data_IF_575287882810
#
_entry.id   IF_575287882810
#
_cell.length_a   1.000
_cell.length_b   1.000
_cell.length_c   1.000
_cell.angle_alpha   90.00
_cell.angle_beta   90.00
_cell.angle_gamma   90.00
#
_symmetry.space_group_name_H-M   'P 1'
#
loop_
_entity.id
_entity.type
_entity.pdbx_description
1 polymer ?
#
# COMPACT_ATOMS: atom_id res chain seq x y z
N UNK A 1 47.02 36.03 -11.95
CA UNK A 1 46.56 35.88 -12.65
C UNK A 1 46.97 35.10 -13.86
N UNK A 2 47.21 33.95 -14.18
CA UNK A 2 45.75 33.32 -14.86
C UNK A 2 44.83 31.94 -14.92
N UNK A 3 43.52 32.48 -15.21
CA UNK A 3 42.48 31.67 -14.81
C UNK A 3 42.87 30.14 -15.53
N UNK A 4 42.34 29.31 -15.31
CA UNK A 4 42.89 27.74 -15.44
C UNK A 4 40.99 27.41 -15.54
N UNK A 5 40.22 27.34 -16.63
CA UNK A 5 39.10 26.72 -16.84
C UNK A 5 39.84 25.40 -17.38
N UNK A 6 39.01 24.59 -16.44
CA UNK A 6 39.67 22.68 -16.70
C UNK A 6 38.04 21.90 -16.53
N UNK A 7 37.05 21.84 -17.51
CA UNK A 7 36.77 20.33 -17.97
C UNK A 7 35.96 19.85 -16.95
N UNK A 8 34.44 20.04 -16.95
CA UNK A 8 33.55 19.63 -16.32
C UNK A 8 33.34 18.21 -17.03
N UNK A 9 33.79 17.08 -17.05
CA UNK A 9 32.92 15.60 -17.34
C UNK A 9 32.03 15.35 -16.67
N UNK A 10 30.84 15.36 -17.60
CA UNK A 10 29.69 14.88 -17.92
C UNK A 10 29.97 13.63 -17.91
N UNK A 11 29.44 13.15 -16.52
CA UNK A 11 29.46 11.71 -16.72
C UNK A 11 27.71 11.45 -16.98
N UNK A 12 27.30 10.90 -17.93
CA UNK A 12 26.20 10.88 -18.78
C UNK A 12 24.98 10.11 -17.99
N UNK A 13 23.89 10.72 -16.92
CA UNK A 13 23.22 10.62 -16.42
C UNK A 13 22.06 9.72 -17.53
N UNK A 14 22.23 9.25 -18.39
CA UNK A 14 21.20 8.42 -19.39
C UNK A 14 20.94 7.22 -19.14
N UNK A 15 20.53 6.56 -17.82
CA UNK A 15 20.29 5.31 -17.50
C UNK A 15 19.36 5.23 -16.25
N UNK A 16 18.78 6.62 -15.66
CA UNK A 16 18.06 6.15 -14.04
C UNK A 16 17.44 7.26 -15.09
N UNK A 17 15.97 7.31 -15.64
CA UNK A 17 15.42 8.70 -16.22
C UNK A 17 13.96 7.10 -15.64
N UNK A 18 13.47 6.31 -15.43
CA UNK A 18 12.56 5.62 -14.31
C UNK A 18 12.53 6.18 -12.80
N UNK A 19 13.22 7.25 -12.63
CA UNK A 19 12.69 7.65 -11.21
C UNK A 19 11.99 8.45 -11.61
N UNK A 20 10.94 8.49 -11.64
CA UNK A 20 9.30 8.86 -12.17
C UNK A 20 8.87 8.79 -10.86
N UNK A 21 8.99 10.30 -10.23
CA UNK A 21 8.51 10.30 -8.68
C UNK A 21 7.90 9.10 -8.02
N UNK A 22 8.53 8.39 -7.03
CA UNK A 22 8.29 7.51 -6.41
C UNK A 22 7.19 8.60 -5.14
N UNK A 23 6.00 8.77 -5.28
CA UNK A 23 5.67 8.97 -4.83
C UNK A 23 4.77 7.87 -3.49
N UNK A 24 5.66 7.67 -2.57
CA UNK A 24 5.88 7.09 -1.20
C UNK A 24 4.17 7.10 -0.51
N UNK A 25 3.51 6.03 -0.50
CA UNK A 25 2.12 6.10 0.23
C UNK A 25 2.23 7.17 1.19
N UNK A 26 1.58 7.76 1.62
CA UNK A 26 0.90 8.71 3.03
C UNK A 26 -0.47 8.42 3.28
N UNK A 27 -0.35 8.23 4.62
CA UNK A 27 -1.85 8.07 5.18
C UNK A 27 -2.64 9.50 5.18
N UNK A 28 -4.33 9.27 4.29
CA UNK A 28 -4.69 10.32 4.49
C UNK A 28 -5.53 10.50 5.78
N UNK A 29 -5.50 11.92 6.14
CA UNK A 29 -6.50 12.94 7.37
C UNK A 29 -7.50 11.59 8.29
N UNK A 30 -8.39 10.96 6.87
CA UNK A 30 -9.77 10.15 7.09
C UNK A 30 -8.99 8.61 7.79
N UNK A 31 -8.10 8.13 7.34
CA UNK A 31 -6.89 6.85 7.69
C UNK A 31 -6.43 7.04 8.61
N UNK A 32 -6.06 8.18 9.28
CA UNK A 32 -5.38 8.29 10.26
C UNK A 32 -6.66 8.54 11.89
N UNK A 33 -7.34 8.98 11.38
CA UNK A 33 -8.68 8.96 12.32
C UNK A 33 -8.81 7.58 13.08
N UNK A 34 -8.62 6.73 12.52
CA UNK A 34 -9.25 5.54 12.66
C UNK A 34 -8.29 4.29 13.05
N UNK A 35 -6.90 4.66 12.85
CA UNK A 35 -5.58 3.97 13.40
C UNK A 35 -4.57 4.24 14.30
N UNK A 36 -5.14 3.97 15.65
CA UNK A 36 -3.43 4.54 16.70
C UNK A 36 -2.40 4.93 15.87
N UNK A 37 -1.32 5.55 16.90
CA UNK A 37 -0.02 6.27 16.43
C UNK A 37 0.77 4.76 16.20
N UNK A 38 0.19 3.94 16.90
CA UNK A 38 1.30 2.42 16.85
C UNK A 38 1.12 1.70 15.51
N UNK A 39 -0.26 1.68 15.11
CA UNK A 39 -0.33 1.07 13.86
C UNK A 39 -0.05 1.92 12.99
N UNK A 40 -0.02 3.29 12.92
CA UNK A 40 0.35 4.21 11.78
C UNK A 40 1.84 3.67 11.68
N UNK A 41 2.79 3.68 12.66
CA UNK A 41 4.03 3.91 12.64
C UNK A 41 4.76 1.95 12.33
N UNK A 42 4.06 1.08 12.84
CA UNK A 42 3.66 0.18 11.61
C UNK A 42 3.67 -0.08 10.24
N UNK A 43 2.70 1.00 9.91
CA UNK A 43 1.89 0.94 8.27
C UNK A 43 3.21 1.73 7.75
N UNK A 44 3.87 2.58 8.22
CA UNK A 44 4.75 3.18 7.46
C UNK A 44 6.24 2.28 7.60
N UNK A 45 6.13 1.84 8.39
CA UNK A 45 7.64 0.66 8.63
C UNK A 45 7.03 -0.14 7.69
N UNK A 46 5.80 -0.56 7.20
CA UNK A 46 6.28 -2.01 6.01
C UNK A 46 6.23 -1.16 4.73
N UNK A 47 5.65 0.00 4.65
CA UNK A 47 5.72 0.94 3.02
C UNK A 47 7.56 1.16 3.02
N UNK A 48 8.30 1.25 4.27
CA UNK A 48 9.35 1.63 4.16
C UNK A 48 10.42 0.32 3.72
N UNK A 49 10.26 -0.80 4.50
CA UNK A 49 11.08 -2.25 4.35
C UNK A 49 10.71 -3.17 3.37
N UNK A 50 9.46 -2.92 2.81
CA UNK A 50 8.62 -3.57 2.02
C UNK A 50 8.77 -5.21 2.45
N UNK A 51 8.36 -5.03 4.15
CA UNK A 51 8.21 -6.66 4.91
C UNK A 51 7.18 -7.21 4.28
N UNK A 52 6.42 -6.50 4.23
CA UNK A 52 4.68 -6.96 3.64
C UNK A 52 4.69 -5.95 2.85
N UNK A 53 3.88 -6.75 1.44
CA UNK A 53 3.39 -6.11 -0.43
C UNK A 53 2.43 -5.36 -0.11
N UNK A 54 2.88 -4.51 -0.73
CA UNK A 54 2.67 -2.87 -0.79
C UNK A 54 0.37 -2.94 -0.81
N UNK A 55 0.64 -4.15 -1.79
CA UNK A 55 -1.10 -4.52 -1.96
C UNK A 55 -1.70 -5.23 -0.86
N UNK A 56 -1.20 -5.79 -0.47
CA UNK A 56 -1.63 -6.63 1.38
C UNK A 56 -1.48 -5.20 2.29
N UNK A 57 -0.85 -4.34 2.11
CA UNK A 57 -0.48 -3.20 3.25
C UNK A 57 -2.07 -2.47 3.50
N UNK A 58 -1.88 -2.22 1.57
CA UNK A 58 -3.14 -0.91 1.80
C UNK A 58 -4.35 -1.99 1.67
N UNK A 59 -4.80 -3.41 1.53
CA UNK A 59 -5.94 -3.72 2.09
C UNK A 59 -6.17 -3.81 3.11
N UNK A 60 -4.98 -4.25 4.05
CA UNK A 60 -4.71 -3.92 5.52
C UNK A 60 -5.10 -2.67 6.23
N UNK A 61 -5.02 -1.81 5.96
CA UNK A 61 -5.40 -0.21 5.57
C UNK A 61 -6.78 0.11 5.89
N UNK A 62 -7.50 -0.15 4.50
CA UNK A 62 -8.65 -0.63 4.42
C UNK A 62 -9.53 -0.95 4.83
N UNK A 63 -9.34 -2.37 5.72
CA UNK A 63 -10.40 -3.33 6.80
C UNK A 63 -9.83 -2.53 7.79
N UNK A 64 -8.72 -2.22 8.17
CA UNK A 64 -8.13 -1.58 9.68
C UNK A 64 -9.35 -0.24 9.60
N UNK A 65 -9.50 0.53 8.74
CA UNK A 65 -10.15 1.74 8.78
C UNK A 65 -11.95 1.99 8.33
N UNK A 66 -12.40 0.57 7.92
CA UNK A 66 -13.75 0.64 7.97
C UNK A 66 -14.06 -0.32 9.02
N UNK A 67 -13.27 -1.07 10.04
CA UNK A 67 -13.40 -1.67 11.38
C UNK A 67 -13.40 -0.72 12.56
N UNK A 68 -12.69 0.52 12.11
CA UNK A 68 -12.18 1.19 13.19
C UNK A 68 -13.83 2.15 13.19
N UNK A 69 -14.02 2.17 11.85
CA UNK A 69 -15.58 3.45 11.66
C UNK A 69 -16.73 2.91 12.03
N UNK A 70 -16.28 1.32 11.85
CA UNK A 70 -17.88 0.33 12.20
C UNK A 70 -17.79 0.40 13.62
N UNK A 71 -16.51 0.77 14.49
CA UNK A 71 -16.52 0.83 15.83
C UNK A 71 -16.48 1.88 16.66
N UNK A 72 -16.36 3.03 15.67
CA UNK A 72 -16.15 4.19 15.91
C UNK A 72 -14.90 4.54 17.05
N UNK A 73 -13.57 3.43 16.84
CA UNK A 73 -12.74 3.45 17.68
C UNK A 73 -11.45 3.64 16.77
N UNK A 74 -10.42 3.53 17.31
CA UNK A 74 -8.95 3.72 16.42
C UNK A 74 -8.88 2.26 16.75
N UNK A 75 -8.30 1.44 15.47
CA UNK A 75 -7.60 0.19 15.61
C UNK A 75 -6.16 0.00 15.86
N UNK A 76 -5.99 -0.66 17.20
CA UNK A 76 -4.71 -0.76 17.88
C UNK A 76 -3.81 -1.30 16.52
N UNK A 77 -2.29 -1.74 17.77
CA UNK A 77 -1.28 -2.21 16.69
C UNK A 77 -1.32 -3.54 16.54
N UNK A 78 -1.59 -3.89 17.77
CA UNK A 78 -2.08 -6.12 17.58
C UNK A 78 -3.49 -6.40 16.96
N UNK A 79 -4.15 -5.32 16.57
CA UNK A 79 -5.32 -5.80 16.25
C UNK A 79 -5.28 -5.62 14.70
N UNK A 80 -4.22 -4.52 14.25
CA UNK A 80 -4.23 -4.38 12.61
C UNK A 80 -2.95 -5.41 12.54
N UNK A 81 -1.87 -5.66 13.18
CA UNK A 81 -0.83 -6.83 13.06
C UNK A 81 -1.89 -8.46 12.39
N UNK A 82 -3.20 -8.59 13.23
CA UNK A 82 -3.62 -9.69 13.29
C UNK A 82 -4.60 -9.41 11.81
N UNK A 83 -4.99 -8.49 11.42
CA UNK A 83 -5.40 -8.35 9.80
C UNK A 83 -4.68 -8.43 9.02
N UNK A 84 -3.23 -8.00 8.66
CA UNK A 84 -2.41 -8.50 7.97
C UNK A 84 -2.41 -9.81 8.06
N UNK A 85 -1.73 -10.22 9.24
CA UNK A 85 -2.03 -11.75 8.93
C UNK A 85 -3.16 -12.42 8.57
N UNK A 86 -4.20 -12.36 8.94
CA UNK A 86 -5.68 -12.83 8.57
C UNK A 86 -5.64 -13.12 7.06
N UNK A 87 -4.90 -11.38 6.26
CA UNK A 87 -4.79 -11.49 4.57
C UNK A 87 -4.00 -12.33 4.20
N UNK A 88 -2.66 -12.55 4.85
CA UNK A 88 -1.53 -13.61 4.15
C UNK A 88 -2.18 -14.99 4.83
N UNK A 89 -2.80 -14.66 5.27
CA UNK A 89 -3.16 -16.81 5.06
C UNK A 89 -4.71 -16.59 4.60
N UNK A 90 -5.04 -15.58 3.48
CA UNK A 90 -6.23 -15.84 3.11
C UNK A 90 -5.82 -16.58 2.24
N UNK A 91 -5.65 -18.01 2.20
CA UNK A 91 -5.89 -19.03 1.37
C UNK A 91 -7.22 -19.15 0.47
N UNK A 92 -7.44 -18.23 -0.83
CA UNK A 92 -8.68 -18.28 -1.19
C UNK A 92 -8.93 -19.70 -2.18
N UNK A 93 -10.07 -19.90 -1.42
CA UNK A 93 -10.31 -21.32 -1.95
C UNK A 93 -10.33 -22.41 -2.92
N UNK A 94 -9.40 -22.09 -4.11
CA UNK A 94 -9.22 -23.04 -4.77
C UNK A 94 -10.34 -24.10 -4.60
N UNK A 95 -11.30 -24.69 -5.13
CA UNK A 95 -12.17 -25.66 -5.39
C UNK A 95 -11.28 -25.99 -6.69
N UNK A 96 -10.95 -27.29 -6.32
CA UNK A 96 -10.28 -28.12 -7.47
C UNK A 96 -11.95 -28.59 -8.37
N UNK A 97 -11.83 -27.87 -9.94
CA UNK A 97 -12.46 -28.27 -10.78
C UNK A 97 -13.68 -27.16 -10.81
N UNK A 98 -13.55 -26.15 -10.42
CA UNK A 98 -14.41 -24.84 -10.66
C UNK A 98 -13.59 -24.06 -11.96
N UNK A 99 -14.38 -24.03 -13.28
CA UNK A 99 -13.94 -22.97 -13.78
C UNK A 99 -14.38 -21.62 -13.90
N UNK A 100 -13.38 -20.37 -13.01
CA UNK A 100 -14.22 -19.72 -12.62
C UNK A 100 -14.08 -18.80 -13.86
N UNK A 101 -15.29 -19.04 -14.37
CA UNK A 101 -15.80 -18.00 -15.21
C UNK A 101 -16.18 -16.89 -14.77
N UNK A 102 -15.32 -16.00 -14.68
CA UNK A 102 -15.61 -13.96 -14.26
C UNK A 102 -17.31 -14.31 -15.38
N UNK A 103 -17.82 -14.46 -15.40
CA UNK A 103 -19.42 -14.07 -15.92
C UNK A 103 -19.90 -12.71 -15.14
N UNK A 104 -19.03 -12.23 -14.71
CA UNK A 104 -20.19 -10.72 -14.53
C UNK A 104 -21.30 -10.67 -14.97
N UNK A 105 -22.25 -10.54 -14.51
CA UNK A 105 -23.48 -10.12 -14.88
C UNK A 105 -23.61 -8.86 -15.45
N UNK A 106 -23.89 -8.62 -16.41
CA UNK A 106 -23.27 -7.51 -17.96
C UNK A 106 -24.58 -6.19 -17.30
N UNK A 107 -23.91 -5.09 -16.92
CA UNK A 107 -25.10 -4.49 -17.14
C UNK A 107 -26.33 -4.69 -17.14
N UNK A 108 -27.26 -3.89 -16.43
CA UNK A 108 -28.58 -3.38 -16.02
C UNK A 108 -28.80 -2.54 -15.99
N UNK A 109 -28.57 -1.89 -17.05
CA UNK A 109 -29.48 -0.01 -16.94
C UNK A 109 -31.28 -0.33 -16.32
N UNK A 110 -31.23 0.44 -15.43
CA UNK A 110 -32.66 0.45 -14.96
C UNK A 110 -32.72 2.02 -14.91
N UNK A 111 -33.72 2.64 -15.62
CA UNK A 111 -34.21 3.77 -16.03
C UNK A 111 -34.33 4.99 -14.76
#
# INVERSE_FOLDING_TARGET
MPNTYKKNRSKTIAGRLSDGLLVRRILHDCERRYLAPEAQGVIYRYIATEEVPLDITERAIQEAVSLGALKNSAVDVVLFEAIVDAILDDRSFEIPGNPSEKVYPSSCWIC
#
